data_IF_612008215317
#
_entry.id   IF_612008215317
#
_cell.length_a   1.000
_cell.length_b   1.000
_cell.length_c   1.000
_cell.angle_alpha   90.00
_cell.angle_beta   90.00
_cell.angle_gamma   90.00
#
_symmetry.space_group_name_H-M   'P 1'
#
loop_
_entity.id
_entity.type
_entity.pdbx_description
1 polymer ?
#
# COMPACT_ATOMS: atom_id res chain seq x y z
N UNK A 1 18.14 48.18 -34.90
CA UNK A 1 16.75 47.21 -35.06
C UNK A 1 16.38 46.10 -34.83
N UNK A 2 15.27 45.94 -34.08
CA UNK A 2 14.46 44.34 -33.87
C UNK A 2 13.55 44.49 -34.98
N UNK A 3 13.47 42.96 -35.39
CA UNK A 3 12.28 43.03 -34.66
C UNK A 3 11.80 41.62 -33.98
N UNK A 4 11.08 41.34 -32.80
CA UNK A 4 10.34 40.49 -32.26
C UNK A 4 9.81 39.67 -32.87
N UNK A 5 9.35 38.40 -32.98
CA UNK A 5 8.17 37.55 -33.28
C UNK A 5 8.22 36.20 -32.77
N UNK A 6 7.27 36.00 -31.63
CA UNK A 6 6.43 35.05 -31.66
C UNK A 6 6.79 33.61 -31.45
N UNK A 7 7.68 33.12 -30.48
CA UNK A 7 7.22 32.08 -30.51
C UNK A 7 6.84 31.42 -28.78
N UNK A 8 5.81 31.85 -28.39
CA UNK A 8 5.13 31.32 -26.85
C UNK A 8 4.39 29.86 -27.30
N UNK A 9 4.24 28.75 -26.34
CA UNK A 9 3.18 28.01 -26.25
C UNK A 9 3.46 26.77 -27.42
N UNK A 10 4.60 25.42 -26.70
CA UNK A 10 4.18 24.51 -26.51
C UNK A 10 4.69 23.98 -25.19
N UNK A 11 4.33 23.93 -24.17
CA UNK A 11 4.58 23.79 -22.81
C UNK A 11 3.66 23.27 -21.96
N UNK A 12 2.48 22.89 -22.51
CA UNK A 12 1.18 22.35 -21.64
C UNK A 12 0.85 21.18 -21.95
N UNK A 13 0.78 20.01 -22.38
CA UNK A 13 0.41 18.85 -22.41
C UNK A 13 1.14 17.34 -21.79
N UNK A 14 0.78 17.68 -20.45
CA UNK A 14 1.86 16.36 -19.29
C UNK A 14 1.20 16.74 -18.18
N UNK A 15 -0.08 17.30 -18.05
CA UNK A 15 -0.80 16.87 -17.02
C UNK A 15 -2.53 17.03 -17.05
N UNK A 16 -2.65 15.61 -17.32
CA UNK A 16 -4.05 14.82 -16.50
C UNK A 16 -3.46 13.26 -17.06
N UNK A 17 -3.18 12.70 -16.22
CA UNK A 17 -3.72 11.18 -16.39
C UNK A 17 -4.48 11.20 -14.98
N UNK A 18 -5.71 11.18 -15.85
CA UNK A 18 -7.13 10.62 -14.64
C UNK A 18 -6.80 9.94 -13.64
N UNK A 19 -6.12 10.06 -12.42
CA UNK A 19 -6.47 8.73 -11.63
C UNK A 19 -7.71 8.32 -11.19
N UNK A 20 -8.82 7.85 -12.42
CA UNK A 20 -9.84 7.53 -12.47
C UNK A 20 -10.32 6.82 -10.86
N UNK A 21 -10.07 6.89 -9.67
CA UNK A 21 -10.75 6.48 -8.92
C UNK A 21 -11.98 6.09 -9.05
N UNK A 22 -11.77 5.21 -9.70
CA UNK A 22 -13.24 4.21 -9.63
C UNK A 22 -13.42 3.56 -8.21
N UNK A 23 -15.10 4.34 -7.96
CA UNK A 23 -15.55 3.62 -6.55
C UNK A 23 -15.24 2.15 -6.61
N UNK A 24 -14.01 1.12 -5.72
CA UNK A 24 -14.16 0.14 -5.74
C UNK A 24 -15.80 -0.48 -5.13
N UNK A 25 -15.98 -1.68 -5.77
CA UNK A 25 -17.70 -2.09 -5.35
C UNK A 25 -17.28 -2.59 -4.02
N UNK A 26 -18.03 -3.04 -3.08
CA UNK A 26 -17.77 -3.76 -1.62
C UNK A 26 -17.09 -4.50 -1.63
N UNK A 27 -17.09 -5.72 -2.60
CA UNK A 27 -16.14 -6.55 -2.44
C UNK A 27 -14.55 -6.58 -3.21
N UNK A 28 -13.90 -5.48 -4.06
CA UNK A 28 -12.93 -5.20 -3.89
C UNK A 28 -12.71 -4.28 -2.57
N UNK A 29 -13.29 -3.21 -2.22
CA UNK A 29 -12.83 -2.73 -0.55
C UNK A 29 -12.50 -3.83 0.19
N UNK A 30 -13.13 -4.93 0.46
CA UNK A 30 -13.23 -5.97 1.82
C UNK A 30 -11.80 -6.53 1.39
N UNK A 31 -11.21 -6.78 0.11
CA UNK A 31 -9.79 -7.27 -0.84
C UNK A 31 -8.63 -6.54 0.00
N UNK A 32 -9.00 -5.12 -0.55
CA UNK A 32 -8.81 -4.07 -0.42
C UNK A 32 -7.57 -3.97 1.23
N UNK A 33 -8.80 -3.96 2.03
CA UNK A 33 -8.78 -4.01 3.59
C UNK A 33 -8.31 -4.86 3.74
N UNK A 34 -8.16 -6.56 3.31
CA UNK A 34 -7.78 -7.59 3.94
C UNK A 34 -6.32 -7.58 3.56
N UNK A 35 -5.87 -7.56 2.20
CA UNK A 35 -4.57 -6.87 2.52
C UNK A 35 -3.83 -6.43 2.92
N UNK A 36 -4.60 -4.72 3.01
CA UNK A 36 -3.72 -3.65 4.02
C UNK A 36 -3.48 -4.45 5.49
N UNK A 37 -4.35 -5.48 6.25
CA UNK A 37 -4.57 -5.84 7.43
C UNK A 37 -3.80 -6.60 7.17
N UNK A 38 -3.26 -7.43 6.41
CA UNK A 38 -1.84 -8.17 6.22
C UNK A 38 -0.62 -7.39 6.57
N UNK A 39 -0.80 -6.82 5.45
CA UNK A 39 0.92 -5.67 5.40
C UNK A 39 1.01 -4.83 6.70
N UNK A 40 -0.02 -4.16 7.13
CA UNK A 40 0.26 -3.70 8.43
C UNK A 40 0.90 -5.08 9.72
N UNK A 41 0.05 -5.72 9.90
CA UNK A 41 0.36 -7.06 10.56
C UNK A 41 1.85 -7.25 10.70
N UNK A 42 2.52 -7.34 9.63
CA UNK A 42 3.78 -7.80 9.29
C UNK A 42 4.98 -6.55 9.48
N UNK A 43 4.04 -5.19 9.21
CA UNK A 43 4.74 -3.81 9.59
C UNK A 43 4.99 -4.12 11.33
N UNK A 44 3.92 -4.17 12.06
CA UNK A 44 3.85 -4.35 13.54
C UNK A 44 5.48 -5.84 14.00
N UNK A 45 4.92 -6.26 13.54
CA UNK A 45 6.01 -7.83 13.80
C UNK A 45 7.50 -7.48 13.23
N UNK A 46 7.31 -6.61 11.78
CA UNK A 46 8.97 -6.03 11.95
C UNK A 46 9.38 -5.27 12.72
N UNK A 47 8.74 -4.17 12.51
CA UNK A 47 8.92 -2.94 13.53
C UNK A 47 9.41 -3.26 15.63
N UNK A 48 8.54 -4.28 16.28
CA UNK A 48 9.29 -4.94 16.87
C UNK A 48 10.08 -5.47 17.74
N UNK A 49 10.68 -6.21 16.02
CA UNK A 49 11.81 -6.95 15.84
C UNK A 49 13.09 -6.12 15.80
N UNK A 50 12.93 -5.03 15.02
CA UNK A 50 13.97 -3.68 14.92
C UNK A 50 14.26 -3.24 15.36
N UNK A 51 13.61 -2.83 16.76
CA UNK A 51 12.88 -1.63 17.60
C UNK A 51 12.43 -0.11 16.54
N UNK A 52 11.73 -0.54 15.46
CA UNK A 52 11.06 0.76 14.86
C UNK A 52 9.66 0.82 15.65
N UNK A 53 8.69 1.59 14.78
CA UNK A 53 7.46 1.97 15.36
C UNK A 53 6.79 1.30 15.70
N UNK A 54 6.26 0.61 16.11
CA UNK A 54 5.47 -0.93 15.93
C UNK A 54 3.65 -0.57 16.82
N UNK A 55 3.74 0.46 16.99
CA UNK A 55 2.52 0.97 17.73
C UNK A 55 1.93 1.74 16.54
N UNK A 56 2.40 2.56 15.97
CA UNK A 56 1.60 3.51 14.63
C UNK A 56 1.06 2.14 13.62
N UNK A 57 2.31 1.29 13.45
CA UNK A 57 2.03 0.43 12.41
C UNK A 57 0.47 -0.61 13.45
N UNK A 58 0.57 -1.04 14.43
CA UNK A 58 -0.39 -1.84 15.16
C UNK A 58 -1.54 -0.92 15.36
N UNK A 59 -1.86 0.19 15.16
CA UNK A 59 -3.25 1.35 15.17
C UNK A 59 -3.80 1.11 13.77
N UNK A 60 -2.58 1.10 12.72
CA UNK A 60 -2.71 1.49 11.08
C UNK A 60 -3.37 -0.43 11.19
N UNK A 61 -3.12 -1.15 11.51
CA UNK A 61 -3.27 -2.81 11.35
C UNK A 61 -4.54 -2.37 12.32
N UNK A 62 -5.01 -2.40 13.15
CA UNK A 62 -6.51 -2.15 14.27
C UNK A 62 -7.31 -1.45 13.30
N UNK A 63 -7.29 -0.17 12.39
CA UNK A 63 -8.24 0.51 11.35
C UNK A 63 -8.48 -0.52 10.50
N UNK A 64 -7.93 -1.01 9.83
CA UNK A 64 -7.90 -1.81 8.36
C UNK A 64 -9.00 -2.92 9.13
N UNK A 65 -8.36 -3.34 10.15
CA UNK A 65 -9.77 -4.44 11.12
C UNK A 65 -11.01 -4.15 11.00
N UNK A 66 -11.16 -2.38 11.30
CA UNK A 66 -12.86 -2.00 11.95
C UNK A 66 -13.35 -1.63 10.52
N UNK A 67 -11.92 -1.36 9.57
CA UNK A 67 -12.99 -1.27 8.18
C UNK A 67 -13.06 -2.30 7.18
N UNK A 68 -12.43 -3.48 7.60
CA UNK A 68 -12.98 -4.46 6.60
C UNK A 68 -13.96 -5.12 7.71
N UNK A 69 -14.37 -5.25 8.76
CA UNK A 69 -15.54 -5.48 9.44
C UNK A 69 -16.67 -4.82 9.39
N UNK A 70 -16.89 -3.66 8.56
CA UNK A 70 -17.96 -2.37 8.04
C UNK A 70 -18.06 -2.57 6.77
N UNK A 71 -16.99 -3.50 6.05
CA UNK A 71 -17.67 -3.65 4.55
C UNK A 71 -17.63 -5.38 3.84
N UNK A 72 -17.49 -5.97 5.18
CA UNK A 72 -17.64 -7.74 5.03
C UNK A 72 -19.12 -7.74 4.93
N UNK A 73 -20.05 -7.14 5.58
CA UNK A 73 -21.54 -7.38 5.65
C UNK A 73 -21.33 -7.05 3.67
N UNK A 74 -22.50 -7.71 2.88
CA UNK A 74 -22.26 -7.17 1.67
C UNK A 74 -21.27 -7.01 0.60
N UNK A 75 -20.15 -7.08 1.10
CA UNK A 75 -19.12 -7.81 -0.14
C UNK A 75 -19.01 -8.70 -0.58
N UNK A 76 -19.85 -9.65 -0.64
CA UNK A 76 -20.33 -11.23 -1.61
C UNK A 76 -19.27 -11.64 -1.59
N UNK A 77 -17.97 -11.98 -0.78
CA UNK A 77 -16.85 -12.36 -0.86
C UNK A 77 -16.48 -13.57 0.53
N UNK A 78 -16.19 -14.41 0.12
CA UNK A 78 -16.76 -15.18 1.27
C UNK A 78 -15.15 -15.16 2.61
N UNK A 79 -15.54 -15.38 3.79
CA UNK A 79 -14.62 -15.28 4.79
C UNK A 79 -13.38 -16.01 4.61
N UNK A 80 -13.05 -17.20 3.99
CA UNK A 80 -12.16 -18.00 4.22
C UNK A 80 -11.52 -16.96 3.17
N UNK A 81 -12.02 -16.31 1.82
CA UNK A 81 -11.10 -15.87 0.90
C UNK A 81 -10.53 -14.25 1.43
N UNK A 82 -11.19 -13.77 2.13
CA UNK A 82 -10.85 -12.85 2.98
C UNK A 82 -9.31 -13.17 4.08
N UNK A 83 -9.30 -14.45 4.61
CA UNK A 83 -8.67 -14.74 5.56
C UNK A 83 -7.24 -14.84 4.59
N UNK A 84 -7.60 -15.63 3.11
CA UNK A 84 -6.65 -15.94 2.68
C UNK A 84 -5.86 -14.72 1.79
N UNK A 85 -6.53 -13.65 1.53
CA UNK A 85 -5.95 -12.24 1.28
C UNK A 85 -5.10 -11.91 2.78
N UNK A 86 -5.29 -11.50 3.37
CA UNK A 86 -4.96 -11.35 4.68
C UNK A 86 -3.32 -11.92 4.74
N UNK A 87 -3.66 -13.52 5.00
CA UNK A 87 -2.30 -14.06 4.74
C UNK A 87 -1.18 -14.17 3.75
N UNK A 88 -1.52 -13.91 2.77
CA UNK A 88 -1.39 -13.65 1.71
C UNK A 88 0.08 -12.60 1.48
N UNK A 89 -0.83 -11.51 1.82
CA UNK A 89 -0.56 -10.14 2.16
C UNK A 89 0.70 -10.39 3.43
N UNK A 90 0.37 -10.31 4.39
CA UNK A 90 1.05 -10.90 5.37
C UNK A 90 2.59 -11.51 5.55
N UNK A 91 2.26 -12.66 4.63
CA UNK A 91 3.79 -13.09 4.26
C UNK A 91 4.99 -12.68 3.44
N UNK A 92 3.54 -12.45 2.21
CA UNK A 92 4.27 -11.37 1.17
C UNK A 92 5.42 -10.18 1.84
N UNK A 93 4.55 -9.61 2.66
CA UNK A 93 5.20 -8.27 3.12
C UNK A 93 6.26 -8.70 4.15
N UNK A 94 5.78 -9.47 4.84
CA UNK A 94 7.38 -9.94 6.23
C UNK A 94 8.43 -10.53 4.94
N UNK A 95 8.20 -11.03 4.05
CA UNK A 95 9.33 -11.93 2.90
C UNK A 95 9.84 -9.93 2.76
N UNK A 96 9.55 -9.76 2.32
CA UNK A 96 9.97 -8.34 1.92
C UNK A 96 10.71 -7.69 2.88
N UNK A 97 10.44 -7.49 4.55
CA UNK A 97 11.06 -6.92 5.29
C UNK A 97 12.83 -7.48 6.07
N UNK A 98 12.44 -8.87 5.59
CA UNK A 98 13.16 -10.41 5.97
C UNK A 98 14.56 -9.82 4.47
N UNK A 99 13.97 -9.85 3.48
CA UNK A 99 15.01 -9.68 2.61
C UNK A 99 15.99 -8.04 2.47
N UNK A 100 15.25 -6.90 2.89
CA UNK A 100 15.70 -5.62 2.96
C UNK A 100 16.36 -5.66 3.86
N UNK A 101 17.29 -6.91 5.12
CA UNK A 101 17.98 -6.67 6.04
C UNK A 101 19.69 -7.77 5.54
N UNK A 102 19.22 -8.30 3.93
CA UNK A 102 20.44 -8.79 3.83
C UNK A 102 22.22 -7.98 3.43
N UNK A 103 23.10 -8.78 3.84
CA UNK A 103 24.05 -8.02 3.67
C UNK A 103 24.78 -8.67 2.84
N UNK A 104 24.58 -10.07 2.13
CA UNK A 104 25.12 -10.69 0.86
C UNK A 104 24.70 -10.22 -0.14
N UNK A 105 23.75 -9.20 -0.44
CA UNK A 105 23.03 -8.43 -1.54
C UNK A 105 22.19 -7.51 -1.49
N UNK A 106 23.36 -6.36 -0.93
CA UNK A 106 23.18 -4.79 -1.23
C UNK A 106 22.03 -4.44 -1.63
N UNK A 107 21.86 -4.77 -3.02
CA UNK A 107 21.39 -4.19 -3.99
C UNK A 107 19.88 -4.74 -4.32
N UNK A 108 19.79 -6.12 -3.57
CA UNK A 108 18.40 -6.78 -3.56
C UNK A 108 17.90 -6.36 -1.77
N UNK A 109 18.69 -6.36 -1.57
CA UNK A 109 18.51 -5.28 -0.24
C UNK A 109 17.28 -4.21 -0.03
N UNK A 110 17.59 -3.19 -0.91
CA UNK A 110 17.43 -2.13 -1.52
C UNK A 110 16.28 -2.26 -1.66
N UNK A 111 15.83 -2.88 -2.92
CA UNK A 111 15.26 -3.34 -3.88
C UNK A 111 13.43 -3.95 -2.78
N UNK A 112 14.34 -4.73 -1.99
CA UNK A 112 13.09 -5.16 -1.48
C UNK A 112 12.81 -4.38 -0.71
N UNK A 113 13.44 -3.07 0.31
CA UNK A 113 12.98 -2.25 1.09
C UNK A 113 11.86 -1.30 0.22
N UNK A 114 12.26 -0.99 -0.93
CA UNK A 114 11.87 0.32 -1.58
C UNK A 114 10.16 -0.56 -1.88
N UNK A 115 10.12 -1.81 -2.27
CA UNK A 115 8.76 -2.41 -2.25
C UNK A 115 8.16 -2.69 -0.98
N UNK A 116 8.90 -2.79 0.16
CA UNK A 116 7.98 -2.94 1.29
C UNK A 116 7.44 -1.87 1.47
N UNK A 117 8.37 -0.54 1.31
CA UNK A 117 7.69 0.92 1.92
C UNK A 117 6.64 1.33 0.56
N UNK A 118 6.57 0.65 -0.69
CA UNK A 118 5.68 0.85 -1.18
C UNK A 118 4.02 0.63 -1.21
N UNK A 119 4.14 -0.84 -0.40
CA UNK A 119 3.19 -1.58 -0.35
C UNK A 119 2.33 -0.95 1.09
N UNK A 120 3.14 -0.31 1.92
CA UNK A 120 2.24 0.25 2.56
C UNK A 120 1.75 1.40 2.21
N UNK A 121 2.63 2.27 1.41
CA UNK A 121 2.11 3.66 1.16
C UNK A 121 0.89 3.62 0.19
N UNK A 122 0.44 2.56 -0.56
CA UNK A 122 -0.34 2.02 -1.07
C UNK A 122 -1.15 1.85 -0.17
N UNK A 123 -1.75 1.39 0.82
CA UNK A 123 -2.28 1.37 2.04
C UNK A 123 -2.35 2.94 2.92
N UNK A 124 -1.96 3.69 3.27
CA UNK A 124 -2.01 4.60 3.73
C UNK A 124 -2.76 5.50 2.60
N UNK A 125 -3.09 5.32 1.06
CA UNK A 125 -3.46 6.24 0.53
C UNK A 125 -5.31 5.87 0.58
N UNK A 126 -5.19 4.22 0.78
CA UNK A 126 -6.66 3.90 0.52
C UNK A 126 -7.73 4.77 2.21
N UNK A 127 -6.96 4.93 3.45
CA UNK A 127 -7.47 5.71 4.28
C UNK A 127 -7.56 7.29 4.10
N UNK A 128 -7.10 8.07 2.85
CA UNK A 128 -7.36 9.42 2.66
C UNK A 128 -8.50 9.74 1.68
N UNK A 129 -9.04 8.91 1.34
CA UNK A 129 -9.94 8.83 0.28
C UNK A 129 -9.41 9.41 -1.49
#
# INVERSE_FOLDING_TARGET
MKPLRSSLLVLAVLCAAPALAMPLDTGERAKAFATCLGRYAAAAEHAVRTGGDAETSAARREMFADLLDAVTPGSGVAPSRLSSYRLGAKNAQARLFRMSYSTQDVVRARMAASVARREITMCDQLILG
#
